data_IF_216543054619
#
_entry.id   IF_216543054619
#
_cell.length_a   1.000
_cell.length_b   1.000
_cell.length_c   1.000
_cell.angle_alpha   90.00
_cell.angle_beta   90.00
_cell.angle_gamma   90.00
#
_symmetry.space_group_name_H-M   'P 1'
#
loop_
_entity.id
_entity.type
_entity.pdbx_description
1 polymer ?
#
# COMPACT_ATOMS: atom_id res chain seq x y z
N UNK A 1 15.84 -2.86 30.00
CA UNK A 1 16.17 -2.27 28.88
C UNK A 1 15.14 -2.15 27.85
N UNK A 2 13.99 -0.74 27.05
CA UNK A 2 13.53 -0.88 25.77
C UNK A 2 14.40 -1.34 24.53
N UNK A 3 13.68 -2.22 23.96
CA UNK A 3 14.32 -2.58 22.41
C UNK A 3 14.14 -1.33 21.58
N UNK A 4 14.51 0.04 21.45
CA UNK A 4 15.32 1.00 20.45
C UNK A 4 14.71 0.39 19.29
N UNK A 5 13.62 0.36 18.64
CA UNK A 5 13.50 -0.83 17.44
C UNK A 5 13.53 0.52 15.83
N UNK A 6 14.70 1.66 16.44
CA UNK A 6 14.49 2.73 15.66
C UNK A 6 16.10 3.05 15.51
N UNK A 7 17.22 1.75 15.47
CA UNK A 7 18.03 2.09 14.81
C UNK A 7 18.86 2.40 13.70
N UNK A 8 19.46 3.09 13.14
CA UNK A 8 19.60 3.35 11.45
C UNK A 8 20.21 2.04 10.62
N UNK A 9 20.48 1.23 11.63
CA UNK A 9 20.94 -0.27 10.76
C UNK A 9 19.59 -1.31 10.11
N UNK A 10 18.84 -0.93 10.48
CA UNK A 10 17.66 -1.32 10.07
C UNK A 10 16.96 -0.53 9.17
N UNK A 11 17.04 0.48 8.59
CA UNK A 11 16.19 1.18 7.57
C UNK A 11 17.40 0.44 6.41
N UNK A 12 18.40 0.04 5.62
CA UNK A 12 18.88 -1.02 5.33
C UNK A 12 17.94 -2.18 4.54
N UNK A 13 17.89 -3.13 5.16
CA UNK A 13 16.95 -4.14 5.61
C UNK A 13 15.67 -4.03 4.89
N UNK A 14 15.11 -2.83 5.78
CA UNK A 14 13.71 -2.50 5.27
C UNK A 14 13.73 -2.02 4.02
N UNK A 15 14.52 -1.42 3.27
CA UNK A 15 14.67 -0.71 2.39
C UNK A 15 14.76 -2.27 1.41
N UNK A 16 15.60 -2.93 1.76
CA UNK A 16 16.06 -4.43 0.89
C UNK A 16 14.63 -4.93 1.18
N UNK A 17 13.87 -5.00 1.63
CA UNK A 17 12.82 -5.99 2.22
C UNK A 17 11.24 -5.49 1.29
N UNK A 18 11.41 -3.99 1.05
CA UNK A 18 10.61 -3.44 0.27
C UNK A 18 10.80 -2.83 -1.08
N UNK A 19 11.92 -3.10 -1.39
CA UNK A 19 12.28 -3.69 -2.90
C UNK A 19 12.47 -4.74 -2.97
N UNK A 20 12.25 -6.02 -2.33
CA UNK A 20 12.34 -6.91 -2.75
C UNK A 20 10.55 -7.45 -2.82
N UNK A 21 10.54 -7.14 -1.76
CA UNK A 21 8.81 -6.84 -1.86
C UNK A 21 7.59 -6.25 -3.48
N UNK A 22 8.30 -4.85 -3.70
CA UNK A 22 7.87 -4.66 -4.76
C UNK A 22 8.41 -5.08 -5.71
N UNK A 23 9.41 -5.90 -5.84
CA UNK A 23 9.98 -7.00 -7.00
C UNK A 23 9.52 -8.42 -7.48
N UNK A 24 8.32 -8.64 -6.67
CA UNK A 24 8.18 -10.30 -6.26
C UNK A 24 6.80 -10.22 -7.48
N UNK A 25 6.76 -11.48 -8.28
CA UNK A 25 6.12 -11.25 -9.22
C UNK A 25 4.76 -11.05 -9.43
N UNK A 26 4.46 -11.58 -8.21
CA UNK A 26 2.82 -11.86 -7.97
C UNK A 26 2.50 -9.91 -7.83
N UNK A 27 2.80 -8.92 -7.27
CA UNK A 27 2.64 -7.35 -7.40
C UNK A 27 1.99 -7.09 -8.70
N UNK A 28 3.07 -7.02 -9.87
CA UNK A 28 2.20 -6.49 -11.27
C UNK A 28 0.67 -7.39 -11.28
N UNK A 29 0.74 -8.68 -10.75
CA UNK A 29 -0.19 -9.19 -11.21
C UNK A 29 -1.71 -9.01 -10.86
N UNK A 30 -1.28 -9.00 -9.63
CA UNK A 30 -2.65 -7.86 -8.77
C UNK A 30 -2.93 -6.54 -9.02
N UNK A 31 -2.30 -5.78 -9.58
CA UNK A 31 -2.86 -4.20 -10.20
C UNK A 31 -3.24 -4.74 -11.36
N UNK A 32 -2.51 -5.89 -12.20
CA UNK A 32 -3.42 -6.12 -13.20
C UNK A 32 -5.29 -6.45 -13.54
N UNK A 33 -5.31 -7.36 -12.47
CA UNK A 33 -6.48 -8.21 -11.98
C UNK A 33 -7.45 -7.18 -11.17
N UNK A 34 -6.66 -6.20 -10.22
CA UNK A 34 -7.57 -4.70 -9.90
C UNK A 34 -7.93 -4.10 -10.88
N UNK A 35 -7.44 -3.62 -12.11
CA UNK A 35 -7.68 -2.87 -13.17
C UNK A 35 -8.56 -3.14 -13.98
N UNK A 36 -8.42 -4.92 -14.46
CA UNK A 36 -9.49 -5.36 -14.96
C UNK A 36 -10.92 -5.46 -14.29
N UNK A 37 -11.17 -5.69 -13.21
CA UNK A 37 -12.16 -5.29 -12.32
C UNK A 37 -12.49 -3.60 -11.68
N UNK A 38 -12.02 -2.77 -12.42
CA UNK A 38 -12.25 -1.36 -12.41
C UNK A 38 -11.66 -0.87 -11.01
N UNK A 39 -10.68 -1.29 -10.94
CA UNK A 39 -10.20 -0.39 -9.33
C UNK A 39 -8.42 -0.31 -9.58
N UNK A 40 -7.70 0.85 -8.84
CA UNK A 40 -6.89 1.15 -8.96
C UNK A 40 -6.19 1.21 -7.56
N UNK A 41 -4.61 0.94 -7.66
CA UNK A 41 -4.51 0.95 -6.10
C UNK A 41 -4.68 2.76 -5.55
N UNK A 42 -4.91 2.64 -4.10
CA UNK A 42 -5.51 4.14 -3.78
C UNK A 42 -3.53 4.48 -3.71
N UNK A 43 -3.54 5.75 -3.72
CA UNK A 43 -2.22 6.49 -3.01
C UNK A 43 -2.31 6.99 -1.68
N UNK A 44 -1.29 7.26 -1.33
CA UNK A 44 -0.79 7.39 0.11
C UNK A 44 -2.04 8.58 0.70
N UNK A 45 -1.86 9.99 0.07
CA UNK A 45 -2.91 10.90 0.37
C UNK A 45 -4.48 10.24 0.30
N UNK A 46 -5.20 9.84 -0.32
CA UNK A 46 -6.33 9.18 0.25
C UNK A 46 -6.27 7.88 1.15
N UNK A 47 -5.29 7.51 1.31
CA UNK A 47 -5.36 6.34 2.05
C UNK A 47 -5.25 7.33 3.71
N UNK A 48 -4.68 8.49 3.65
CA UNK A 48 -4.47 9.41 4.92
C UNK A 48 -5.75 9.85 5.00
N UNK A 49 -6.33 10.55 3.80
CA UNK A 49 -7.44 11.61 3.43
C UNK A 49 -8.92 10.50 4.16
N UNK A 50 -8.92 9.27 3.87
CA UNK A 50 -9.91 7.67 4.62
C UNK A 50 -9.52 7.81 5.76
N UNK A 51 -8.34 7.56 6.47
CA UNK A 51 -8.02 7.28 7.92
C UNK A 51 -8.13 8.48 9.23
N UNK A 52 -8.05 9.94 8.30
CA UNK A 52 -8.58 10.91 8.57
C UNK A 52 -10.18 11.65 8.37
N UNK A 53 -11.03 10.78 8.09
CA UNK A 53 -12.41 10.95 7.43
C UNK A 53 -12.94 12.62 7.14
N UNK A 54 -11.76 13.02 6.10
CA UNK A 54 -12.18 13.48 5.04
C UNK A 54 -13.56 13.24 4.03
N UNK A 55 -13.78 14.38 3.72
CA UNK A 55 -15.31 14.43 3.35
C UNK A 55 -14.93 14.36 2.01
N UNK A 56 -14.36 14.20 1.35
CA UNK A 56 -13.62 13.85 -0.39
C UNK A 56 -13.33 12.44 0.15
N UNK A 57 -13.00 12.02 0.53
CA UNK A 57 -12.10 11.07 0.49
C UNK A 57 -12.68 9.99 0.15
N UNK A 58 -12.11 8.79 -1.28
CA UNK A 58 -12.42 7.49 -1.73
C UNK A 58 -13.09 6.21 -0.63
N UNK A 59 -14.12 5.92 -1.37
CA UNK A 59 -14.24 4.51 -0.44
C UNK A 59 -13.10 3.72 -0.86
N UNK A 60 -12.40 3.33 -0.07
CA UNK A 60 -10.99 2.47 0.12
C UNK A 60 -11.10 0.67 0.06
N UNK A 61 -11.31 -0.39 -0.84
CA UNK A 61 -11.44 -1.39 -0.32
C UNK A 61 -10.34 -2.35 -0.27
N UNK A 62 -9.83 -3.37 0.73
CA UNK A 62 -9.01 -4.63 1.02
C UNK A 62 -9.60 -5.87 0.39
N UNK A 63 -8.48 -5.66 -0.25
CA UNK A 63 -7.83 -7.37 -1.02
C UNK A 63 -6.46 -7.65 -1.68
N UNK A 64 -6.00 -8.80 -1.29
CA UNK A 64 -4.90 -9.78 -1.56
C UNK A 64 -4.04 -8.80 -0.52
N UNK A 65 -4.24 -8.52 0.19
CA UNK A 65 -3.10 -7.13 0.64
C UNK A 65 -3.11 -5.66 0.29
N UNK A 66 -3.60 -5.36 -0.30
CA UNK A 66 -3.42 -4.05 -1.00
C UNK A 66 -4.94 -3.02 -0.92
N UNK A 67 -4.51 -1.81 -0.85
CA UNK A 67 -5.91 -0.84 -0.77
C UNK A 67 -6.40 -0.39 -2.20
N UNK A 68 -7.79 -0.81 -2.44
CA UNK A 68 -7.77 -0.13 -3.89
C UNK A 68 -9.13 0.50 -3.94
N UNK A 69 -9.18 1.85 -4.96
CA UNK A 69 -9.92 2.80 -5.20
C UNK A 69 -11.16 2.39 -6.50
N UNK A 70 -12.14 2.13 -6.41
CA UNK A 70 -12.76 2.28 -7.90
C UNK A 70 -12.45 3.17 -8.79
N UNK A 71 -12.12 2.70 -10.27
CA UNK A 71 -12.02 4.02 -11.40
C UNK A 71 -14.10 3.76 -11.39
N UNK A 72 -14.26 5.51 -11.36
CA UNK A 72 -15.68 5.94 -11.63
C UNK A 72 -15.70 5.94 -12.58
#
# INVERSE_FOLDING_TARGET
MPINLYDEHDRARREAATAAFMAAAEFPALEIEAKARGFRKATLSEINASAERVQWAPDLYSWRGGLWVPLA
#
